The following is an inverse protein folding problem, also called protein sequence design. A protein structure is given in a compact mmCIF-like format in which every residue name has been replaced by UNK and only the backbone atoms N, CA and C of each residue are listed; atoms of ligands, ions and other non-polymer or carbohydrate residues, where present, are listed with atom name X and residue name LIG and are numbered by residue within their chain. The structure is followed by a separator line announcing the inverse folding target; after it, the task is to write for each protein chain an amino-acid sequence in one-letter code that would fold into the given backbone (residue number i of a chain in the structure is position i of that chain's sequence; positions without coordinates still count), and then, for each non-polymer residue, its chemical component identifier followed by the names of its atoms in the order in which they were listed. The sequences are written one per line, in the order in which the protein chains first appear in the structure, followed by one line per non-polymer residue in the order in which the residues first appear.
data_IF_909130306587
#
_entry.id   IF_909130306587
#
_cell.length_a   1.000
_cell.length_b   1.000
_cell.length_c   1.000
_cell.angle_alpha   90.00
_cell.angle_beta   90.00
_cell.angle_gamma   90.00
#
_symmetry.space_group_name_H-M   'P 1'
#
loop_
_entity.id
_entity.type
_entity.pdbx_description
1 polymer ?
#
# COMPACT_ATOMS: atom_id res chain seq x y z
N UNK A 1 3.97 -7.81 15.99
CA UNK A 1 5.24 -7.07 16.74
C UNK A 1 4.69 -5.43 17.18
N UNK A 2 4.95 -5.18 18.52
CA UNK A 2 4.68 -3.45 18.72
C UNK A 2 5.43 -2.41 17.69
N UNK A 3 4.85 -1.49 17.20
CA UNK A 3 5.25 -0.43 16.41
C UNK A 3 5.67 0.49 17.79
N UNK A 4 6.16 1.84 17.38
CA UNK A 4 6.98 2.93 18.27
C UNK A 4 5.40 3.90 18.00
N UNK A 5 4.56 4.71 18.57
CA UNK A 5 3.33 5.36 18.34
C UNK A 5 3.66 6.80 19.26
N UNK A 6 4.33 7.55 18.26
CA UNK A 6 4.68 8.68 18.93
C UNK A 6 3.19 9.21 18.68
N UNK A 7 3.11 10.24 19.49
CA UNK A 7 1.62 11.66 19.82
C UNK A 7 1.54 11.88 18.51
N UNK A 8 0.55 11.85 17.86
CA UNK A 8 -0.36 12.70 16.81
C UNK A 8 0.53 14.03 16.07
N UNK A 9 0.46 14.92 17.32
CA UNK A 9 1.54 16.32 17.42
C UNK A 9 2.94 16.45 17.22
N UNK A 10 3.20 15.27 17.42
CA UNK A 10 4.75 14.83 17.39
C UNK A 10 4.94 14.42 16.04
N UNK A 11 4.41 13.47 15.60
CA UNK A 11 4.75 12.64 14.13
C UNK A 11 4.42 14.53 13.45
N UNK A 12 3.22 15.21 13.29
CA UNK A 12 3.16 16.07 12.66
C UNK A 12 4.29 17.04 12.38
N UNK A 13 4.31 17.68 13.35
CA UNK A 13 5.98 18.86 13.71
C UNK A 13 6.75 18.05 12.67
N UNK A 14 7.06 16.82 13.08
CA UNK A 14 8.50 16.19 12.60
C UNK A 14 8.20 16.04 11.07
N UNK A 15 7.28 15.38 10.88
CA UNK A 15 6.75 15.24 9.29
C UNK A 15 6.87 16.61 8.19
N UNK A 16 6.39 17.59 8.81
CA UNK A 16 5.83 18.88 8.34
C UNK A 16 7.53 19.53 8.31
N UNK A 17 8.19 19.23 9.33
CA UNK A 17 10.37 19.99 9.25
C UNK A 17 10.14 19.45 8.25
N UNK A 18 10.60 17.78 8.07
CA UNK A 18 11.10 17.16 7.38
C UNK A 18 10.86 17.46 5.94
N UNK A 19 9.59 17.37 5.58
CA UNK A 19 9.19 17.52 4.30
C UNK A 19 8.78 18.80 3.40
N UNK A 20 9.48 19.96 4.46
CA UNK A 20 9.56 21.32 3.31
C UNK A 20 11.05 21.52 2.53
N UNK A 21 11.81 19.96 3.20
CA UNK A 21 12.92 20.00 2.39
C UNK A 21 12.90 19.15 1.12
N UNK A 22 11.54 18.67 0.59
CA UNK A 22 11.19 17.53 0.07
C UNK A 22 10.75 18.36 -1.09
N UNK A 23 9.46 19.38 -1.14
CA UNK A 23 8.04 20.47 -1.44
C UNK A 23 8.23 21.77 -1.03
N UNK A 24 8.02 21.89 -2.32
CA UNK A 24 7.77 23.82 -2.04
C UNK A 24 6.42 24.16 -1.48
N UNK A 25 5.89 23.29 -1.57
CA UNK A 25 4.37 23.28 -0.77
C UNK A 25 4.07 22.02 0.20
N UNK A 26 4.04 22.92 1.53
CA UNK A 26 3.95 21.85 2.58
C UNK A 26 2.76 22.13 3.65
N UNK A 27 1.95 21.20 3.89
CA UNK A 27 0.93 21.75 4.98
C UNK A 27 0.81 20.10 5.73
N UNK A 28 1.11 19.91 6.76
CA UNK A 28 0.47 18.44 7.84
C UNK A 28 0.28 19.21 8.68
N UNK A 29 -1.24 18.80 8.96
CA UNK A 29 -2.16 18.64 10.44
C UNK A 29 -3.05 17.57 10.57
N UNK A 30 -3.12 18.07 12.33
CA UNK A 30 -4.31 17.23 12.25
C UNK A 30 -5.59 17.89 12.03
N UNK A 31 -6.23 17.06 11.20
CA UNK A 31 -8.14 17.23 11.34
C UNK A 31 -8.93 15.82 11.55
N UNK A 32 -10.28 16.49 11.68
CA UNK A 32 -11.12 15.26 11.50
C UNK A 32 -11.14 14.77 10.22
N UNK A 33 -11.04 13.33 10.05
CA UNK A 33 -11.10 12.78 8.94
C UNK A 33 -12.53 13.17 8.16
N UNK A 34 -12.55 13.70 6.80
CA UNK A 34 -12.78 13.48 5.95
C UNK A 34 -13.38 12.21 5.45
N UNK A 35 -15.03 11.76 5.45
CA UNK A 35 -15.56 10.67 4.98
C UNK A 35 -14.65 9.91 3.90
N UNK A 36 -13.99 9.43 3.98
CA UNK A 36 -13.31 8.63 2.99
C UNK A 36 -14.10 7.88 1.84
N UNK A 37 -15.21 7.27 2.00
CA UNK A 37 -16.03 6.41 1.35
C UNK A 37 -16.29 7.88 -0.05
N UNK A 38 -16.06 8.85 -0.05
CA UNK A 38 -16.20 10.02 -0.97
C UNK A 38 -14.43 9.66 -1.91
N UNK A 39 -13.80 8.92 -1.57
CA UNK A 39 -12.91 8.29 -2.36
C UNK A 39 -12.47 7.05 -2.75
N UNK A 40 -13.63 6.23 -2.60
CA UNK A 40 -14.21 5.27 -2.88
C UNK A 40 -13.81 4.20 -2.39
N UNK A 41 -13.38 4.59 -0.81
CA UNK A 41 -13.00 3.21 0.63
C UNK A 41 -14.60 2.73 1.12
N UNK A 42 -14.22 1.59 1.26
CA UNK A 42 -15.33 0.82 1.95
C UNK A 42 -15.98 0.91 3.65
N UNK A 43 -15.05 2.40 4.07
CA UNK A 43 -15.66 2.74 5.08
C UNK A 43 -14.73 4.19 5.76
N UNK A 44 -15.68 4.93 6.27
CA UNK A 44 -15.55 6.62 6.33
C UNK A 44 -14.25 7.01 6.67
N UNK A 45 -13.47 6.42 7.30
CA UNK A 45 -12.59 6.97 8.49
C UNK A 45 -11.38 5.63 8.68
N UNK A 46 -10.24 6.04 9.11
CA UNK A 46 -8.97 5.15 9.52
C UNK A 46 -8.71 5.11 10.89
N UNK A 47 -9.85 4.82 12.08
CA UNK A 47 -9.30 5.55 13.52
C UNK A 47 -9.95 3.83 13.83
N UNK A 48 -9.43 3.46 15.05
CA UNK A 48 -9.43 2.12 15.72
C UNK A 48 -8.97 1.23 16.09
N UNK A 49 -7.82 1.03 16.82
CA UNK A 49 -7.11 -0.63 17.23
C UNK A 49 -6.32 -0.49 15.52
N UNK A 50 -5.74 0.18 15.02
CA UNK A 50 -5.15 0.38 13.93
C UNK A 50 -3.44 -0.82 14.04
N UNK A 51 -3.49 -1.46 13.01
CA UNK A 51 -2.49 -2.73 12.78
C UNK A 51 -2.30 -2.34 11.34
N UNK A 52 -0.71 -2.51 11.33
CA UNK A 52 -0.38 -3.45 9.60
C UNK A 52 -0.30 -4.15 9.75
N UNK A 53 -0.39 -5.21 8.58
CA UNK A 53 -0.50 -6.53 8.53
C UNK A 53 0.31 -6.96 7.25
N UNK A 54 1.71 -7.87 7.33
CA UNK A 54 2.06 -8.15 6.04
C UNK A 54 1.86 -9.77 5.92
N UNK A 55 1.47 -10.27 5.00
CA UNK A 55 0.93 -11.54 4.83
C UNK A 55 1.78 -12.21 3.17
N UNK A 56 2.14 -13.60 3.61
CA UNK A 56 2.43 -14.24 2.49
C UNK A 56 3.57 -13.64 1.90
N UNK A 57 4.30 -12.81 1.03
CA UNK A 57 5.55 -12.63 0.24
C UNK A 57 5.30 -12.54 -1.69
N UNK A 58 6.73 -11.42 -1.94
CA UNK A 58 7.17 -11.78 -3.21
C UNK A 58 7.69 -13.67 -3.74
N UNK A 59 8.22 -14.48 -2.83
CA UNK A 59 8.78 -15.60 -3.37
C UNK A 59 7.41 -16.11 -3.37
N UNK A 60 6.03 -16.14 -3.32
CA UNK A 60 4.98 -16.69 -3.58
C UNK A 60 4.69 -16.48 -5.26
N UNK A 61 4.71 -15.28 -5.39
CA UNK A 61 4.50 -14.85 -6.81
C UNK A 61 5.27 -15.32 -7.41
N UNK A 62 6.30 -15.53 -7.16
CA UNK A 62 7.55 -15.95 -8.43
C UNK A 62 8.11 -17.92 -8.15
N UNK A 63 6.82 -18.55 -7.37
CA UNK A 63 7.38 -19.69 -7.54
C UNK A 63 5.95 -20.51 -7.63
N UNK A 64 5.66 -20.97 -9.07
CA UNK A 64 4.76 -21.47 -9.48
C UNK A 64 3.96 -22.39 -8.66
N UNK A 65 4.60 -23.36 -7.69
CA UNK A 65 4.02 -24.10 -6.59
C UNK A 65 3.14 -23.17 -5.50
N UNK A 66 3.29 -21.90 -5.52
CA UNK A 66 2.64 -21.01 -4.31
C UNK A 66 1.55 -19.87 -5.03
N UNK A 67 1.40 -19.73 -6.50
CA UNK A 67 0.81 -18.74 -7.31
C UNK A 67 -0.82 -18.92 -6.99
N UNK A 68 -1.02 -19.89 -6.64
CA UNK A 68 -2.54 -20.10 -6.41
C UNK A 68 -2.91 -19.49 -4.72
N UNK A 69 -1.53 -19.72 -3.33
CA UNK A 69 -2.63 -19.52 -1.89
C UNK A 69 -3.33 -18.38 -2.44
N UNK A 70 -3.85 -18.25 -1.61
CA UNK A 70 -5.34 -17.47 -0.85
C UNK A 70 -5.62 -17.13 0.26
N UNK A 71 -5.39 -15.69 1.01
CA UNK A 71 -5.29 -15.19 2.07
C UNK A 71 -7.09 -14.38 2.62
N UNK A 72 -7.83 -15.21 2.86
CA UNK A 72 -9.21 -14.65 3.83
C UNK A 72 -8.58 -13.15 4.47
N UNK A 73 -9.24 -12.05 3.90
CA UNK A 73 -9.04 -10.53 5.01
C UNK A 73 -10.03 -10.66 6.01
N UNK A 74 -11.34 -11.71 6.13
CA UNK A 74 -11.96 -11.58 7.29
C UNK A 74 -10.91 -12.47 8.55
N UNK A 75 -9.97 -13.55 8.00
CA UNK A 75 -9.11 -13.95 9.12
C UNK A 75 -7.86 -12.97 8.93
N UNK A 76 -7.26 -12.37 8.15
CA UNK A 76 -6.72 -11.26 8.51
C UNK A 76 -6.66 -10.19 9.50
N UNK A 77 -8.19 -10.03 9.50
CA UNK A 77 -8.68 -9.21 10.73
C UNK A 77 -9.28 -9.84 11.70
N UNK A 78 -9.42 -10.85 12.10
CA UNK A 78 -9.57 -12.03 13.31
C UNK A 78 -8.10 -11.91 13.86
N UNK A 79 -6.93 -11.82 12.75
CA UNK A 79 -5.37 -12.40 13.48
C UNK A 79 -5.08 -10.98 14.44
N UNK A 80 -5.44 -9.73 13.40
CA UNK A 80 -5.03 -8.29 13.89
C UNK A 80 -5.77 -8.13 15.09
N UNK A 81 -6.67 -8.80 15.76
CA UNK A 81 -7.47 -8.33 16.53
C UNK A 81 -8.54 -7.82 16.20
N UNK A 82 -9.17 -7.19 15.20
CA UNK A 82 -10.02 -6.57 14.57
C UNK A 82 -11.07 -7.14 13.88
N UNK A 83 -11.82 -8.39 14.47
CA UNK A 83 -12.40 -9.28 13.73
C UNK A 83 -13.48 -8.85 12.28
N UNK A 84 -14.00 -7.80 13.07
CA UNK A 84 -15.27 -7.01 12.48
C UNK A 84 -14.66 -5.56 11.91
N UNK A 85 -13.49 -5.41 11.86
CA UNK A 85 -12.87 -4.27 10.99
C UNK A 85 -12.91 -4.09 9.85
N UNK A 86 -11.96 -3.29 9.39
CA UNK A 86 -11.84 -2.82 8.15
C UNK A 86 -10.26 -3.00 7.33
N UNK A 87 -9.83 -3.24 6.22
CA UNK A 87 -8.77 -3.22 5.68
C UNK A 87 -8.47 -2.88 4.29
N UNK A 88 -7.32 -2.36 4.24
CA UNK A 88 -7.30 -1.17 3.02
C UNK A 88 -5.74 -1.34 2.46
N UNK A 89 -5.19 -1.83 1.56
CA UNK A 89 -3.87 -1.92 1.06
C UNK A 89 -3.45 -2.09 -0.21
N UNK A 90 -1.93 -3.49 -0.31
CA UNK A 90 -1.93 -3.10 -1.62
C UNK A 90 -1.45 -4.73 -1.87
N UNK A 91 -1.88 -5.38 -2.80
CA UNK A 91 -1.84 -7.11 -2.73
C UNK A 91 -1.85 -7.70 -3.69
N UNK A 92 -1.62 -8.62 -4.31
CA UNK A 92 -1.67 -9.66 -5.34
C UNK A 92 -3.50 -9.91 -5.59
N UNK A 93 -4.30 -10.05 -6.69
CA UNK A 93 -5.47 -10.55 -6.55
C UNK A 93 -5.31 -12.33 -6.57
N UNK A 94 -6.54 -12.90 -6.05
CA UNK A 94 -6.53 -14.37 -5.23
C UNK A 94 -6.83 -14.70 -7.49
N UNK A 95 -5.96 -15.48 -7.64
CA UNK A 95 -5.53 -15.61 -9.34
C UNK A 95 -6.88 -17.05 -9.15
N UNK A 96 -7.39 -17.69 -8.58
CA UNK A 96 -8.33 -18.80 -8.95
C UNK A 96 -10.18 -17.93 -8.79
N UNK A 97 -10.11 -16.63 -8.76
CA UNK A 97 -11.29 -16.04 -8.46
C UNK A 97 -11.00 -15.26 -9.74
N UNK A 98 -10.13 -14.69 -9.92
CA UNK A 98 -9.87 -13.82 -11.24
C UNK A 98 -9.58 -14.58 -12.34
N UNK A 99 -8.32 -15.93 -12.16
CA UNK A 99 -8.40 -16.61 -13.62
C UNK A 99 -6.26 -16.44 -14.12
N UNK A 100 -6.01 -15.52 -13.61
CA UNK A 100 -4.60 -15.63 -13.76
C UNK A 100 -4.01 -14.11 -12.46
N UNK A 101 -3.11 -13.36 -12.80
CA UNK A 101 -2.14 -12.72 -11.92
C UNK A 101 -2.57 -11.06 -12.13
N UNK A 102 -2.71 -10.65 -10.91
CA UNK A 102 -3.28 -9.67 -11.50
C UNK A 102 -3.21 -8.30 -9.68
N UNK A 103 -3.11 -7.38 -10.10
CA UNK A 103 -3.13 -6.30 -8.56
C UNK A 103 -3.74 -6.19 -8.00
N UNK A 104 -4.12 -5.86 -6.09
CA UNK A 104 -5.07 -6.12 -6.19
C UNK A 104 -5.06 -4.34 -5.26
N UNK A 105 -6.27 -4.05 -5.20
CA UNK A 105 -6.25 -2.94 -4.16
C UNK A 105 -7.39 -3.47 -2.97
N UNK A 106 -7.35 -4.01 -2.20
CA UNK A 106 -8.01 -4.46 -0.84
C UNK A 106 -8.44 -3.39 -0.39
N UNK A 107 -10.05 -3.21 0.15
CA UNK A 107 -10.99 -2.62 0.70
C UNK A 107 -12.36 -2.78 0.95
N UNK A 108 -12.32 -3.20 2.18
CA UNK A 108 -13.38 -4.01 2.53
C UNK A 108 -13.58 -4.00 4.17
N UNK A 109 -14.73 -3.57 4.26
CA UNK A 109 -15.42 -3.61 5.64
C UNK A 109 -16.09 -4.79 5.89
N UNK A 110 -15.22 -5.49 7.07
CA UNK A 110 -15.57 -6.83 7.23
C UNK A 110 -17.17 -6.60 7.85
N UNK A 111 -17.26 -6.15 9.30
CA UNK A 111 -18.37 -6.17 10.11
C UNK A 111 -19.59 -5.68 9.27
N UNK A 112 -19.22 -4.34 8.23
CA UNK A 112 -20.08 -3.71 7.52
C UNK A 112 -20.49 -4.01 6.14
N UNK A 113 -20.41 -5.81 5.76
CA UNK A 113 -20.01 -6.15 4.83
C UNK A 113 -20.36 -5.38 3.51
N UNK A 114 -19.19 -4.65 3.50
CA UNK A 114 -19.04 -4.13 2.00
C UNK A 114 -17.34 -3.66 1.55
N UNK A 115 -17.53 -3.72 0.28
CA UNK A 115 -16.22 -3.88 -0.29
C UNK A 115 -16.88 -3.20 -1.68
N UNK A 116 -15.32 -2.51 -1.67
CA UNK A 116 -15.25 -1.51 -2.71
C UNK A 116 -13.89 -1.98 -3.99
N UNK A 117 -13.29 -3.21 -3.12
CA UNK A 117 -11.96 -3.52 -3.83
C UNK A 117 -11.55 -3.52 -5.25
N UNK A 118 -11.15 -3.13 -5.84
CA UNK A 118 -10.63 -3.00 -6.88
C UNK A 118 -9.60 -4.21 -7.58
N UNK A 119 -9.10 -4.64 -8.65
CA UNK A 119 -8.08 -4.95 -9.47
C UNK A 119 -8.10 -4.57 -10.70
N UNK A 120 -6.49 -4.59 -11.26
CA UNK A 120 -6.10 -3.99 -12.14
C UNK A 120 -5.30 -5.73 -12.72
N UNK A 121 -5.30 -5.68 -14.20
CA UNK A 121 -5.08 -6.48 -14.55
C UNK A 121 -4.52 -6.14 -16.15
N UNK A 122 -3.61 -6.85 -16.61
CA UNK A 122 -3.71 -6.69 -18.21
C UNK A 122 -4.76 -7.78 -18.94
N UNK A 123 -4.97 -7.39 -20.39
CA UNK A 123 -5.54 -8.04 -21.23
C UNK A 123 -5.00 -9.27 -21.71
N UNK A 124 -5.74 -10.43 -22.48
CA UNK A 124 -5.06 -11.66 -22.44
C UNK A 124 -4.15 -11.70 -23.78
N UNK A 125 -3.78 -10.33 -24.00
CA UNK A 125 -2.15 -10.19 -24.57
C UNK A 125 -1.12 -9.62 -24.29
N UNK A 126 -1.43 -9.49 -22.96
CA UNK A 126 -0.25 -8.59 -21.69
C UNK A 126 -0.44 -7.48 -22.11
N UNK A 127 -0.98 -6.56 -23.20
CA UNK A 127 -0.91 -5.15 -23.67
C UNK A 127 -1.53 -3.95 -23.18
N UNK A 128 -2.77 -4.12 -22.78
CA UNK A 128 -3.65 -3.48 -22.32
C UNK A 128 -4.20 -3.50 -20.28
N UNK A 129 -3.95 -2.05 -19.94
CA UNK A 129 -4.36 -1.85 -18.49
C UNK A 129 -5.73 -2.26 -18.30
N UNK A 130 -6.43 -2.72 -17.45
CA UNK A 130 -8.43 -2.92 -17.15
C UNK A 130 -8.24 -2.89 -15.84
N UNK A 131 -9.16 -2.25 -15.39
CA UNK A 131 -9.23 -1.61 -14.07
C UNK A 131 -10.53 -2.03 -14.19
N UNK A 132 -11.03 -3.22 -12.72
CA UNK A 132 -12.07 -4.42 -12.99
C UNK A 132 -12.96 -4.23 -11.37
N UNK A 133 -14.28 -3.87 -10.60
CA UNK A 133 -14.82 -4.44 -9.11
C UNK A 133 -14.43 -5.90 -8.91
N UNK A 134 -13.83 -6.23 -7.76
CA UNK A 134 -12.91 -7.50 -7.14
C UNK A 134 -14.31 -7.54 -5.94
N UNK A 135 -14.94 -8.51 -6.77
CA UNK A 135 -16.21 -8.69 -5.44
C UNK A 135 -15.53 -10.86 -4.02
N UNK A 136 -14.58 -10.40 -4.25
CA UNK A 136 -14.09 -11.45 -3.53
C UNK A 136 -13.32 -11.37 -1.91
N UNK A 137 -13.58 -11.94 -1.16
CA UNK A 137 -12.95 -11.44 0.06
C UNK A 137 -11.97 -12.22 0.20
N UNK A 138 -11.01 -12.37 -0.62
CA UNK A 138 -9.18 -13.25 -0.18
C UNK A 138 -8.75 -12.00 -1.28
N UNK A 139 -6.99 -12.24 -0.51
CA UNK A 139 -6.18 -11.68 -1.70
C UNK A 139 -5.24 -13.21 -1.71
N UNK A 140 -4.38 -12.68 -3.02
CA UNK A 140 -3.37 -13.75 -3.23
C UNK A 140 -1.77 -13.45 -3.04
N UNK A 141 -0.89 -14.46 -3.15
CA UNK A 141 -0.03 -14.69 -2.82
C UNK A 141 0.88 -13.94 -1.72
N UNK A 142 0.38 -12.30 -1.22
CA UNK A 142 1.03 -11.51 -0.47
C UNK A 142 0.12 -10.51 -0.49
N UNK A 143 0.09 -9.56 0.23
CA UNK A 143 -0.11 -8.61 0.91
C UNK A 143 -0.03 -7.60 2.07
N UNK A 144 0.23 -6.29 1.77
CA UNK A 144 0.44 -5.80 3.24
C UNK A 144 -0.94 -4.46 3.32
N UNK A 145 -1.03 -4.71 4.20
CA UNK A 145 -2.83 -4.07 4.34
C UNK A 145 -2.73 -3.57 5.73
N UNK A 146 -3.06 -2.14 5.59
CA UNK A 146 -3.90 -1.35 7.09
C UNK A 146 -4.90 -1.81 7.51
N UNK A 147 -5.01 -2.36 8.45
CA UNK A 147 -6.06 -2.72 9.53
C UNK A 147 -6.69 -1.72 10.41
N UNK A 148 -8.18 -1.43 10.70
CA UNK A 148 -8.42 -0.46 11.94
C UNK A 148 -10.11 -1.16 11.91
N UNK A 149 -10.83 -0.36 12.78
CA UNK A 149 -12.27 -0.46 12.91
C UNK A 149 -12.79 0.60 12.08
N UNK A 150 -12.08 1.39 11.49
CA UNK A 150 -12.86 1.99 10.48
C UNK A 150 -13.71 3.33 10.74
N UNK A 151 -13.37 3.67 11.68
CA UNK A 151 -13.85 5.27 12.60
C UNK A 151 -13.74 6.01 11.71
N UNK A 152 -14.74 6.76 11.87
CA UNK A 152 -14.12 8.78 12.02
C UNK A 152 -13.43 9.29 13.64
N UNK A 153 -12.27 10.02 13.09
CA UNK A 153 -11.70 10.53 14.22
C UNK A 153 -10.54 11.33 13.59
N UNK A 154 -9.81 11.79 14.30
CA UNK A 154 -8.45 12.44 14.48
C UNK A 154 -7.48 11.63 13.45
N UNK A 155 -7.23 12.44 12.45
CA UNK A 155 -5.78 11.76 11.53
C UNK A 155 -5.12 12.61 11.15
N UNK A 156 -4.06 12.01 10.89
CA UNK A 156 -2.58 13.15 10.31
C UNK A 156 -3.36 13.42 8.36
N UNK A 157 -3.15 14.64 7.79
CA UNK A 157 -3.67 14.91 7.32
C UNK A 157 -2.11 15.75 6.67
N UNK A 158 -2.01 15.17 5.13
CA UNK A 158 -0.36 15.50 4.59
C UNK A 158 -0.96 16.34 3.13
N UNK A 159 -0.42 17.52 3.11
CA UNK A 159 -0.67 18.01 1.56
C UNK A 159 0.50 18.48 1.13
N UNK A 160 1.40 18.02 0.07
CA UNK A 160 1.90 18.52 -0.65
C UNK A 160 2.23 18.76 -1.95
N UNK A 161 2.76 20.32 -2.31
CA UNK A 161 2.91 20.29 -3.90
C UNK A 161 4.56 20.57 -4.39
N UNK A 162 4.57 20.31 -5.59
CA UNK A 162 5.96 20.52 -6.71
C UNK A 162 7.52 19.65 -5.85
N UNK A 163 7.45 18.96 -5.89
CA UNK A 163 8.44 17.68 -5.52
C UNK A 163 9.90 18.43 -5.98
N UNK A 164 10.83 18.67 -4.75
CA UNK A 164 11.74 19.73 -5.35
C UNK A 164 12.94 18.20 -5.91
N UNK A 165 13.61 18.77 -7.38
CA UNK A 165 14.77 18.12 -7.56
C UNK A 165 15.84 17.56 -7.01
N UNK A 166 15.91 17.84 -5.81
CA UNK A 166 16.76 17.19 -4.62
C UNK A 166 16.23 16.43 -3.61
N UNK A 167 15.03 15.97 -4.28
CA UNK A 167 14.21 14.93 -3.38
C UNK A 167 14.51 13.62 -3.90
N UNK A 168 14.60 13.04 -2.79
CA UNK A 168 15.17 10.96 -2.94
C UNK A 168 14.10 10.29 -2.69
N UNK A 169 13.39 9.20 -3.75
CA UNK A 169 12.38 8.93 -3.43
C UNK A 169 11.46 9.45 -4.21
N UNK A 170 10.19 8.52 -4.00
CA UNK A 170 8.63 8.85 -4.78
C UNK A 170 7.78 9.66 -3.12
N UNK A 171 6.79 9.70 -3.18
CA UNK A 171 6.03 10.13 -2.16
C UNK A 171 6.25 9.77 -1.05
N UNK A 172 5.96 8.23 -1.00
CA UNK A 172 6.07 7.34 -0.08
C UNK A 172 7.36 7.51 0.47
N UNK A 173 8.50 6.90 -0.32
CA UNK A 173 9.55 6.80 0.29
C UNK A 173 10.17 8.29 0.95
N UNK A 174 9.93 9.62 0.29
CA UNK A 174 10.17 10.52 1.05
C UNK A 174 9.10 10.77 2.42
N UNK A 175 8.14 10.20 2.49
CA UNK A 175 7.31 10.34 4.21
C UNK A 175 8.46 8.97 4.91
N UNK A 176 8.79 7.79 4.52
CA UNK A 176 9.35 6.99 4.91
C UNK A 176 10.91 7.64 5.69
N UNK A 177 11.75 8.24 4.57
CA UNK A 177 12.69 8.61 4.65
C UNK A 177 12.60 10.09 6.15
N UNK A 178 11.33 10.85 6.01
CA UNK A 178 11.41 12.52 6.93
C UNK A 178 11.05 11.27 8.10
N UNK A 179 10.02 10.21 8.51
CA UNK A 179 10.29 9.34 10.04
C UNK A 179 11.60 9.34 10.33
N UNK A 180 12.24 8.39 9.42
CA UNK A 180 13.79 8.40 9.87
C UNK A 180 14.85 9.15 10.38
N UNK A 181 14.44 10.41 9.88
CA UNK A 181 14.96 11.89 10.22
C UNK A 181 14.52 11.93 11.32
N UNK A 182 12.90 12.16 11.70
CA UNK A 182 12.41 13.15 12.82
C UNK A 182 12.37 11.85 13.89
N UNK A 183 12.54 10.99 14.22
CA UNK A 183 12.02 9.45 14.75
C UNK A 183 12.97 8.49 14.62
N UNK A 184 14.31 9.40 14.43
CA UNK A 184 15.69 8.07 14.20
C UNK A 184 15.98 6.22 15.11
N UNK A 185 15.10 6.31 16.33
CA UNK A 185 15.21 5.17 17.56
C UNK A 185 13.81 4.28 16.99
N UNK A 186 13.30 4.75 16.47
CA UNK A 186 11.54 4.44 16.53
C UNK A 186 11.38 3.66 15.30
N UNK A 187 10.52 2.57 15.16
CA UNK A 187 10.19 1.51 14.29
C UNK A 187 8.35 2.16 14.14
N UNK A 188 8.54 2.93 13.22
CA UNK A 188 6.98 3.91 13.27
C UNK A 188 6.30 3.06 11.86
N UNK A 189 5.23 2.46 11.62
CA UNK A 189 4.31 2.09 11.22
C UNK A 189 3.38 3.06 10.68
N UNK A 190 2.73 3.66 9.16
CA UNK A 190 1.86 4.41 8.98
C UNK A 190 1.24 3.75 7.97
N UNK A 191 -0.32 3.67 7.66
CA UNK A 191 -1.30 3.32 7.10
C UNK A 191 -2.29 3.93 6.90
N UNK A 192 -3.26 4.21 5.37
CA UNK A 192 -3.56 5.01 4.83
C UNK A 192 -4.00 5.37 3.09
N UNK A 193 -4.44 6.19 3.18
CA UNK A 193 -5.01 6.77 1.66
C UNK A 193 -4.25 8.15 1.42
N UNK A 194 -4.23 8.06 0.22
CA UNK A 194 -4.02 9.35 -0.52
C UNK A 194 -4.13 9.58 -1.79
N UNK A 195 -4.18 10.81 -2.25
CA UNK A 195 -4.51 11.11 -3.71
C UNK A 195 -3.63 11.94 -4.52
N UNK A 196 -3.28 11.87 -5.96
CA UNK A 196 -3.09 12.46 -6.81
C UNK A 196 -3.87 13.19 -7.48
N UNK A 197 -3.90 14.82 -6.42
CA UNK A 197 -4.24 15.98 -7.08
C UNK A 197 -4.24 16.38 -8.40
N UNK A 198 -2.97 16.50 -8.73
CA UNK A 198 -2.46 17.06 -9.59
C UNK A 198 -1.34 16.42 -10.45
N UNK A 199 -0.85 16.36 -11.86
CA UNK A 199 0.51 15.33 -11.97
C UNK A 199 -0.02 14.18 -12.60
N UNK A 200 1.38 13.44 -12.77
CA UNK A 200 0.99 12.05 -13.19
C UNK A 200 1.96 10.82 -12.69
N UNK A 201 1.98 9.47 -12.80
CA UNK A 201 2.71 8.46 -11.88
C UNK A 201 3.12 6.96 -13.18
N UNK A 202 4.18 6.97 -12.42
CA UNK A 202 4.71 5.51 -12.97
C UNK A 202 3.85 4.49 -12.17
N UNK A 203 3.15 3.65 -12.69
CA UNK A 203 2.99 2.19 -12.19
C UNK A 203 3.53 1.12 -12.87
N UNK A 204 3.14 0.06 -12.50
CA UNK A 204 3.16 -1.19 -13.18
C UNK A 204 2.05 -2.12 -12.67
N UNK A 205 1.81 -2.57 -14.04
CA UNK A 205 0.86 -3.93 -13.76
C UNK A 205 1.74 -5.26 -14.04
N UNK A 206 1.16 -6.36 -13.36
CA UNK A 206 1.95 -7.31 -13.50
C UNK A 206 1.62 -8.46 -14.73
N UNK A 207 1.82 -8.41 -15.64
CA UNK A 207 1.68 -9.55 -16.79
C UNK A 207 1.10 -11.08 -15.66
N UNK A 208 0.97 -12.26 -16.67
CA UNK A 208 0.28 -13.85 -16.02
C UNK A 208 1.56 -14.30 -15.66
N UNK A 209 1.23 -15.46 -14.51
CA UNK A 209 2.51 -15.97 -13.91
C UNK A 209 3.10 -16.72 -14.89
N UNK A 210 4.67 -16.24 -14.83
CA UNK A 210 5.34 -17.39 -15.46
C UNK A 210 5.42 -19.00 -14.95
N UNK A 211 5.44 -19.93 -16.35
CA UNK A 211 5.61 -21.22 -15.53
C UNK A 211 6.43 -21.42 -14.86
N UNK A 212 7.83 -20.98 -14.62
CA UNK A 212 9.07 -21.46 -14.58
C UNK A 212 9.15 -20.53 -12.92
N UNK A 213 10.00 -20.91 -12.20
CA UNK A 213 10.78 -20.00 -11.15
C UNK A 213 11.41 -18.75 -11.47
N UNK A 214 11.48 -17.85 -10.88
CA UNK A 214 11.67 -16.51 -10.85
C UNK A 214 12.68 -16.22 -10.24
N UNK A 215 13.59 -15.17 -10.35
CA UNK A 215 14.39 -14.62 -9.83
C UNK A 215 14.16 -12.77 -9.76
N UNK A 216 14.28 -12.98 -8.11
CA UNK A 216 14.14 -11.24 -8.22
C UNK A 216 14.89 -10.25 -8.51
N UNK A 217 15.04 -9.21 -8.70
CA UNK A 217 15.93 -7.68 -9.53
C UNK A 217 15.41 -8.15 -11.34
N UNK A 218 16.89 -7.87 -12.09
CA UNK A 218 16.67 -7.70 -13.09
C UNK A 218 15.43 -8.57 -14.07
N UNK A 219 14.80 -10.05 -13.65
CA UNK A 219 14.06 -10.82 -14.67
C UNK A 219 12.98 -10.59 -14.06
N UNK A 220 12.04 -9.87 -12.72
CA UNK A 220 11.09 -9.53 -12.46
C UNK A 220 11.08 -8.03 -12.81
N UNK A 221 11.67 -7.55 -12.76
CA UNK A 221 12.13 -5.93 -13.86
C UNK A 221 11.40 -6.04 -15.01
N UNK A 222 12.46 -6.65 -16.21
CA UNK A 222 11.99 -7.22 -17.40
C UNK A 222 10.74 -7.92 -17.17
N UNK A 223 10.29 -8.17 -16.29
CA UNK A 223 8.82 -9.02 -17.06
C UNK A 223 7.38 -7.82 -16.32
N UNK A 224 7.58 -7.20 -15.44
CA UNK A 224 6.83 -6.06 -15.34
C UNK A 224 6.27 -4.93 -16.13
N UNK A 225 5.05 -5.07 -16.74
CA UNK A 225 4.77 -3.76 -17.41
C UNK A 225 4.52 -2.75 -17.22
N UNK A 226 5.08 -1.61 -17.40
CA UNK A 226 4.96 -0.39 -16.76
C UNK A 226 4.10 0.55 -17.98
N UNK A 227 3.40 1.51 -16.90
CA UNK A 227 2.38 2.35 -17.37
C UNK A 227 2.87 3.58 -16.94
N UNK A 228 2.31 4.95 -17.49
CA UNK A 228 1.82 6.39 -16.74
C UNK A 228 0.80 6.71 -16.81
N UNK A 229 0.01 7.24 -15.47
CA UNK A 229 -1.03 7.49 -15.33
C UNK A 229 -1.28 8.90 -14.77
N UNK A 230 -2.69 9.45 -15.42
CA UNK A 230 -2.98 10.74 -14.83
C UNK A 230 -3.69 11.20 -13.72
N UNK A 231 -3.83 11.96 -13.21
CA UNK A 231 -4.50 12.82 -11.47
C UNK A 231 -5.62 12.15 -11.22
N UNK A 232 -6.35 12.36 -9.78
CA UNK A 232 -7.49 11.86 -10.00
C UNK A 232 -7.88 10.29 -8.75
N UNK A 233 -6.58 9.55 -8.92
CA UNK A 233 -6.36 8.33 -8.30
C UNK A 233 -6.31 8.00 -7.09
N UNK A 234 -6.83 7.29 -6.20
CA UNK A 234 -6.99 7.03 -4.75
C UNK A 234 -5.56 6.11 -4.38
N UNK A 235 -5.10 6.14 -3.86
CA UNK A 235 -3.84 4.95 -3.46
C UNK A 235 -3.95 4.48 -1.75
N UNK A 236 -3.83 3.28 -1.55
CA UNK A 236 -3.86 3.05 -0.54
C UNK A 236 -2.34 2.18 -0.44
N UNK A 237 -2.12 2.76 1.04
CA UNK A 237 -0.76 3.03 0.99
C UNK A 237 -0.27 2.35 2.62
N UNK A 238 0.64 1.56 2.70
CA UNK A 238 1.38 1.12 3.97
C UNK A 238 2.54 1.01 3.79
N UNK A 239 3.48 1.98 5.24
CA UNK A 239 4.89 2.00 5.36
C UNK A 239 5.56 1.68 6.39
N UNK A 240 6.42 1.57 6.87
CA UNK A 240 7.44 1.17 7.97
C UNK A 240 8.43 1.97 7.95
N UNK A 241 8.91 2.94 8.65
CA UNK A 241 10.41 3.65 9.00
C UNK A 241 10.79 3.01 8.78
N UNK A 242 11.31 1.40 10.16
CA UNK A 242 11.87 0.71 9.64
C UNK A 242 11.70 -0.82 10.07
N UNK A 243 12.23 -1.87 9.67
CA UNK A 243 12.16 -3.10 10.22
C UNK A 243 12.20 -3.26 11.47
N UNK A 244 11.21 -3.52 12.47
CA UNK A 244 10.97 -3.53 14.45
C UNK A 244 11.71 -5.35 14.21
N UNK A 245 12.01 -5.85 13.39
CA UNK A 245 12.21 -7.05 13.56
C UNK A 245 14.01 -7.50 13.13
N UNK A 246 14.82 -6.64 12.69
CA UNK A 246 15.99 -6.42 12.04
C UNK A 246 15.73 -7.41 11.06
N UNK A 247 14.91 -7.51 9.98
CA UNK A 247 15.14 -8.16 8.78
C UNK A 247 14.76 -9.58 8.93
N UNK A 248 14.58 -9.55 10.60
CA UNK A 248 14.03 -11.62 10.56
C UNK A 248 13.18 -12.13 10.07
N UNK A 249 11.75 -11.16 9.91
CA UNK A 249 10.12 -11.28 9.41
C UNK A 249 10.49 -10.77 7.78
N UNK A 250 11.46 -10.34 7.40
CA UNK A 250 11.28 -10.04 6.20
C UNK A 250 9.93 -8.71 5.33
N UNK A 251 9.75 -8.47 6.17
CA UNK A 251 8.74 -7.37 6.22
C UNK A 251 9.19 -6.67 4.96
N UNK A 252 7.65 -6.11 3.89
CA UNK A 252 7.95 -4.92 2.92
C UNK A 252 7.46 -3.73 3.72
N UNK A 253 8.73 -3.08 3.95
CA UNK A 253 9.09 -1.56 4.10
C UNK A 253 8.01 -0.65 3.78
N UNK A 254 7.37 -0.31 2.28
CA UNK A 254 6.31 0.07 1.95
C UNK A 254 5.99 -1.32 0.55
N UNK A 255 4.26 -0.50 0.52
CA UNK A 255 3.74 -1.05 -0.43
C UNK A 255 2.37 0.08 -0.42
N UNK A 256 2.52 0.49 -2.00
CA UNK A 256 1.34 1.04 -2.45
C UNK A 256 0.83 0.56 -3.78
N UNK A 257 -0.29 0.49 -3.99
CA UNK A 257 -1.84 0.41 -4.81
C UNK A 257 -2.42 1.40 -5.45
N UNK A 258 -2.88 1.35 -6.60
CA UNK A 258 -3.97 2.90 -6.77
C UNK A 258 -5.03 1.76 -7.67
N UNK A 259 -6.34 3.00 -7.62
CA UNK A 259 -7.43 2.59 -8.41
C UNK A 259 -7.78 4.38 -8.88
N UNK A 260 -8.64 4.33 -9.97
CA UNK A 260 -8.54 5.59 -10.53
C UNK A 260 -10.11 5.41 -11.16
N UNK A 261 -11.53 5.27 -10.31
CA UNK A 261 -12.81 4.45 -10.98
C UNK A 261 -12.97 4.97 -12.13
N UNK A 262 -12.65 6.30 -12.06
CA UNK A 262 -13.27 7.78 -13.02
C UNK A 262 -12.96 7.30 -14.73
N UNK A 263 -11.79 7.01 -14.47
CA UNK A 263 -10.62 6.23 -16.31
C UNK A 263 -10.01 5.54 -16.23
N UNK A 264 -10.50 3.89 -15.36
CA UNK A 264 -10.49 2.68 -15.29
C UNK A 264 -9.37 2.59 -15.57
N UNK A 265 -7.94 3.17 -14.62
CA UNK A 265 -6.78 2.94 -14.26
C UNK A 265 -6.57 2.49 -13.00
N UNK A 266 -5.19 1.77 -12.74
CA UNK A 266 -4.69 1.03 -11.46
C UNK A 266 -3.80 0.73 -11.93
N UNK A 267 -3.23 -0.39 -10.44
CA UNK A 267 -2.36 -1.27 -10.28
C UNK A 267 -1.31 -0.53 -9.33
N UNK A 268 0.11 -1.03 -9.40
CA UNK A 268 1.18 -0.71 -8.30
C UNK A 268 2.06 0.64 -8.90
N UNK A 269 2.10 1.28 -7.48
CA UNK A 269 2.44 2.71 -7.08
C UNK A 269 4.21 2.81 -7.13
N UNK A 270 4.70 3.39 -8.20
CA UNK A 270 5.96 3.50 -8.45
C UNK A 270 6.64 4.87 -7.71
N UNK A 271 6.09 5.93 -8.66
CA UNK A 271 6.60 7.18 -8.26
C UNK A 271 5.77 8.42 -9.00
N UNK A 272 5.84 10.01 -8.79
CA UNK A 272 5.22 10.80 -10.03
C UNK A 272 6.32 10.52 -11.01
N UNK A 273 6.07 11.27 -12.47
CA UNK A 273 6.93 11.70 -13.53
C UNK A 273 6.77 12.83 -13.88
N UNK A 274 6.35 13.25 -13.23
CA UNK A 274 5.84 14.80 -12.90
C UNK A 274 6.10 16.15 -11.58
N UNK A 275 7.53 15.87 -11.35
CA UNK A 275 7.54 16.10 -9.75
C UNK A 275 6.96 17.49 -9.82
N UNK A 276 7.73 18.42 -10.93
CA UNK A 276 6.94 19.81 -10.61
C UNK A 276 5.41 20.29 -10.32
N UNK A 277 4.81 19.93 -11.36
CA UNK A 277 3.31 19.50 -11.32
C UNK A 277 2.78 18.70 -10.34
N UNK A 278 3.01 17.94 -9.42
CA UNK A 278 2.59 16.78 -8.57
C UNK A 278 2.13 17.92 -7.08
N UNK A 279 0.63 17.08 -6.89
CA UNK A 279 0.00 17.26 -5.76
C UNK A 279 -0.58 16.22 -5.23
N UNK A 280 0.18 16.14 -3.65
CA UNK A 280 -0.72 15.19 -3.20
C UNK A 280 -1.54 15.70 -1.75
N UNK A 281 -2.40 15.17 -1.64
CA UNK A 281 -3.29 14.78 -0.21
C UNK A 281 -3.24 13.94 0.30
N UNK A 282 -2.91 13.40 1.14
CA UNK A 282 -2.93 12.30 2.46
C UNK A 282 -3.46 12.31 3.35
N UNK A 283 -4.37 11.18 3.73
CA UNK A 283 -4.68 10.75 5.38
C UNK A 283 -3.95 9.39 5.91
N UNK A 284 -3.35 9.54 6.84
CA UNK A 284 -2.71 8.55 7.39
C UNK A 284 -2.35 8.57 9.08
N UNK A 285 -2.84 6.85 9.85
CA UNK A 285 -2.61 6.93 11.14
C UNK A 285 -1.46 6.14 11.47
N UNK A 286 -0.79 6.54 12.53
CA UNK A 286 0.00 5.38 13.28
C UNK A 286 -0.50 3.96 13.50
N UNK A 287 0.21 2.95 13.04
CA UNK A 287 -0.47 1.78 13.79
C UNK A 287 0.71 1.27 14.60
N UNK A 288 0.12 0.54 15.71
CA UNK A 288 0.39 0.00 16.93
C UNK A 288 1.22 -1.17 16.66
N UNK A 289 0.58 -2.16 15.74
CA UNK A 289 1.63 -3.07 15.32
C UNK A 289 2.12 -3.45 14.10
N UNK A 290 2.45 -3.75 14.42
CA UNK A 290 2.62 -4.93 12.71
C UNK A 290 2.90 -6.85 13.20
N UNK A 291 1.47 -7.24 11.84
CA UNK A 291 1.61 -8.55 12.39
C UNK A 291 2.32 -9.35 10.58
N UNK A 292 3.06 -10.34 11.19
CA UNK A 292 3.50 -10.96 9.83
C UNK A 292 2.43 -12.69 9.94
N UNK A 293 1.95 -12.91 8.57
CA UNK A 293 1.20 -13.93 8.63
C UNK A 293 1.64 -14.61 7.06
N UNK A 294 1.91 -15.92 7.88
CA UNK A 294 3.07 -17.01 6.29
C UNK A 294 4.40 -16.71 6.11
N UNK A 295 4.93 -16.27 6.60
CA UNK A 295 6.33 -15.87 6.21
C UNK A 295 6.94 -16.35 4.77
N UNK A 296 6.38 -16.00 3.49
CA UNK A 296 6.93 -16.72 2.29
C UNK A 296 8.36 -17.15 2.06
N UNK A 297 9.76 -16.33 2.79
CA UNK A 297 10.40 -16.71 2.61
C UNK A 297 11.28 -17.59 3.93
N UNK A 298 10.87 -18.34 4.20
CA UNK A 298 10.73 -19.62 5.13
C UNK A 298 10.71 -20.63 4.11
N UNK A 299 9.71 -20.57 3.11
CA UNK A 299 9.28 -22.24 2.52
C UNK A 299 10.13 -21.77 1.11
N UNK A 300 10.58 -20.65 0.84
CA UNK A 300 11.25 -20.62 -0.64
C UNK A 300 12.71 -20.84 -1.33
N UNK A 301 12.35 -21.26 -2.32
CA UNK A 301 14.25 -21.65 -3.00
C UNK A 301 14.23 -20.69 -4.22
N UNK A 302 13.26 -19.47 -3.96
CA UNK A 302 13.62 -18.40 -5.12
C UNK A 302 14.84 -17.42 -4.29
N UNK A 303 16.02 -17.07 -5.22
CA UNK A 303 17.00 -16.11 -4.91
C UNK A 303 16.32 -14.53 -5.13
N UNK A 304 15.51 -14.07 -3.55
CA UNK A 304 14.79 -12.67 -3.35
C UNK A 304 15.80 -11.65 -2.72
N UNK A 305 16.40 -10.68 -2.91
CA UNK A 305 16.85 -9.65 -2.12
C UNK A 305 16.34 -9.17 -1.71
N UNK A 306 16.28 -8.99 -0.28
CA UNK A 306 15.64 -8.50 0.84
C UNK A 306 16.40 -7.38 0.86
N UNK A 307 15.97 -5.52 0.36
CA UNK A 307 16.61 -4.27 0.05
C UNK A 307 15.76 -4.27 1.52
#
# INVERSE_FOLDING_TARGET
MPLDVPALTELQAGLEEQLKGNYESVDVSLVECVDLSRWGLAFPGLCGSESLVDVGGVPNLLDPTFQRLAYPIEEICVCAGVPNGCALGASAADANFVGRNAELMPCESVGGRLRTTQTAKLDDDDERPELMAYDHGRIGCLGNLFVSEGKPGRVLKIKVANRSELSKGDFVAVLQNCLVKAFPTEHIGLGGVFRLDSGAVKAHIMPDFKKTVMTDGPEVESWLKFFEFGPGGTFLSTLLSSDPSDGRLNLRLSHTHFFNSGTGEGGHYHNDTTPKDCQYTAYFMPAKYIYRIENAFDRSKCLVKVD
#
